data_IF_084347920860
#
_entry.id   IF_084347920860
#
_cell.length_a   1.000
_cell.length_b   1.000
_cell.length_c   1.000
_cell.angle_alpha   90.00
_cell.angle_beta   90.00
_cell.angle_gamma   90.00
#
_symmetry.space_group_name_H-M   'P 1'
#
loop_
_entity.id
_entity.type
_entity.pdbx_description
1 polymer ?
#
# COMPACT_ATOMS: atom_id res chain seq x y z
N UNK A 1 -10.95 7.66 19.34
CA UNK A 1 -11.17 7.71 17.36
C UNK A 1 -9.97 7.47 16.75
N UNK A 2 -8.57 7.93 16.77
CA UNK A 2 -7.42 7.52 16.08
C UNK A 2 -7.36 6.05 16.16
N UNK A 3 -7.53 5.51 17.42
CA UNK A 3 -6.77 4.20 18.01
C UNK A 3 -8.51 2.93 17.25
N UNK A 4 -9.14 3.72 17.29
CA UNK A 4 -10.21 2.87 16.69
C UNK A 4 -10.04 2.52 15.35
N UNK A 5 -10.06 3.40 14.22
CA UNK A 5 -9.37 3.53 13.07
C UNK A 5 -8.38 2.77 12.52
N UNK A 6 -7.10 3.28 13.57
CA UNK A 6 -6.05 2.06 13.37
C UNK A 6 -6.32 0.82 13.46
N UNK A 7 -7.20 0.46 14.15
CA UNK A 7 -7.58 -0.98 14.59
C UNK A 7 -8.33 -1.71 13.19
N UNK A 8 -9.26 -0.85 12.78
CA UNK A 8 -9.86 -0.86 11.08
C UNK A 8 -9.15 -1.13 10.32
N UNK A 9 -7.84 -0.06 9.96
CA UNK A 9 -6.86 0.09 9.07
C UNK A 9 -5.90 -1.06 9.30
N UNK A 10 -5.34 -1.47 10.07
CA UNK A 10 -4.79 -3.09 10.32
C UNK A 10 -5.30 -4.41 10.13
N UNK A 11 -6.97 -4.64 10.64
CA UNK A 11 -7.80 -5.30 10.02
C UNK A 11 -7.64 -5.47 8.35
N UNK A 12 -7.98 -4.42 7.73
CA UNK A 12 -8.01 -4.28 6.18
C UNK A 12 -6.46 -5.01 5.71
N UNK A 13 -5.38 -4.90 6.56
CA UNK A 13 -3.89 -5.30 5.95
C UNK A 13 -3.78 -6.73 6.23
N UNK A 14 -4.63 -6.95 7.59
CA UNK A 14 -4.96 -8.52 8.10
C UNK A 14 -5.49 -9.33 7.14
N UNK A 15 -6.98 -8.94 6.56
CA UNK A 15 -7.08 -10.02 5.53
C UNK A 15 -6.68 -9.63 3.76
N UNK A 16 -6.10 -9.41 3.29
CA UNK A 16 -5.20 -9.19 2.48
C UNK A 16 -4.02 -9.77 2.51
N UNK A 17 -3.31 -9.74 3.69
CA UNK A 17 -1.92 -10.18 3.62
C UNK A 17 -2.16 -11.44 3.84
N UNK A 18 -3.44 -12.01 4.63
CA UNK A 18 -3.49 -13.50 4.87
C UNK A 18 -3.88 -14.19 3.69
N UNK A 19 -4.59 -13.59 2.93
CA UNK A 19 -4.93 -14.36 1.81
C UNK A 19 -3.25 -14.71 0.69
N UNK A 20 -2.55 -14.09 0.31
CA UNK A 20 -1.04 -14.16 0.01
C UNK A 20 -0.33 -15.54 0.94
N UNK A 21 -0.39 -15.28 2.61
CA UNK A 21 0.56 -16.65 2.50
C UNK A 21 0.07 -18.15 2.67
N UNK A 22 -1.61 -17.95 2.02
CA UNK A 22 -2.11 -19.28 2.27
C UNK A 22 -1.77 -20.13 0.79
N UNK A 23 -1.29 -19.22 -0.04
CA UNK A 23 -1.29 -19.71 -1.52
C UNK A 23 -0.90 -20.90 -2.15
N UNK A 24 0.23 -21.90 -1.12
CA UNK A 24 0.30 -23.02 -1.31
C UNK A 24 -1.16 -23.81 -0.95
N UNK A 25 -1.80 -23.93 -0.04
CA UNK A 25 -2.69 -24.23 0.09
C UNK A 25 -3.93 -23.74 -1.04
N UNK A 26 -4.38 -23.14 -0.84
CA UNK A 26 -5.14 -22.60 -2.73
C UNK A 26 -4.88 -23.30 -3.71
N UNK A 27 -3.44 -23.79 -4.11
CA UNK A 27 -2.91 -24.59 -4.98
C UNK A 27 -3.28 -25.97 -4.50
N UNK A 28 -3.13 -26.63 -3.66
CA UNK A 28 -3.28 -28.07 -2.98
C UNK A 28 -5.17 -28.05 -2.90
N UNK A 29 -6.06 -27.64 -2.58
CA UNK A 29 -7.12 -27.55 -2.06
C UNK A 29 -8.21 -26.93 -3.21
N UNK A 30 -7.95 -26.23 -3.94
CA UNK A 30 -8.45 -25.62 -4.85
C UNK A 30 -8.00 -25.48 -5.98
N UNK A 31 -7.09 -26.44 -6.29
CA UNK A 31 -6.73 -26.24 -7.80
C UNK A 31 -5.84 -24.83 -8.49
N UNK A 32 -5.67 -23.93 -7.70
CA UNK A 32 -5.25 -22.86 -8.56
C UNK A 32 -3.95 -22.96 -9.50
N UNK A 33 -4.27 -22.27 -10.52
CA UNK A 33 -2.98 -22.22 -10.90
C UNK A 33 -2.13 -21.03 -10.89
N UNK A 34 -1.19 -20.78 -10.66
CA UNK A 34 0.27 -19.59 -10.68
C UNK A 34 -0.41 -18.52 -11.27
N UNK A 35 -0.97 -18.23 -12.30
CA UNK A 35 -1.73 -17.03 -12.91
C UNK A 35 -3.29 -16.71 -12.06
N UNK A 36 -3.89 -18.04 -11.86
CA UNK A 36 -5.23 -17.56 -10.95
C UNK A 36 -4.28 -17.03 -9.28
N UNK A 37 -3.49 -17.04 -8.82
CA UNK A 37 -2.92 -17.05 -7.42
C UNK A 37 -2.70 -15.09 -8.06
N UNK A 38 -1.88 -15.11 -9.15
CA UNK A 38 -1.45 -13.72 -9.88
C UNK A 38 -2.90 -13.02 -9.51
N UNK A 39 -3.52 -13.13 -10.36
CA UNK A 39 -5.08 -12.73 -9.67
C UNK A 39 -5.72 -12.36 -8.45
N UNK A 40 -5.31 -13.42 -7.55
CA UNK A 40 -5.77 -12.86 -5.85
C UNK A 40 -5.87 -11.69 -5.66
N UNK A 41 -4.36 -11.32 -6.24
CA UNK A 41 -3.84 -9.65 -5.68
C UNK A 41 -4.69 -8.63 -6.84
N UNK A 42 -4.11 -9.23 -7.73
CA UNK A 42 -4.68 -8.09 -9.45
C UNK A 42 -5.81 -7.41 -8.89
N UNK A 43 -7.01 -8.56 -9.01
CA UNK A 43 -8.41 -8.17 -9.36
C UNK A 43 -8.61 -7.19 -8.04
N UNK A 44 -8.42 -8.03 -7.23
CA UNK A 44 -8.02 -6.56 -5.91
C UNK A 44 -7.57 -5.24 -5.69
N UNK A 45 -6.58 -5.62 -6.28
CA UNK A 45 -5.80 -3.91 -5.98
C UNK A 45 -6.08 -3.38 -7.83
N UNK A 46 -6.52 -3.74 -8.84
CA UNK A 46 -7.32 -3.42 -10.04
C UNK A 46 -8.75 -2.59 -9.21
N UNK A 47 -9.66 -3.47 -8.76
CA UNK A 47 -10.96 -3.03 -7.96
C UNK A 47 -11.25 -1.94 -7.46
N UNK A 48 -10.02 -2.10 -6.36
CA UNK A 48 -9.88 -1.11 -5.07
C UNK A 48 -9.64 0.44 -5.88
N UNK A 49 -8.20 0.42 -6.77
CA UNK A 49 -7.57 1.78 -7.69
C UNK A 49 -8.47 2.19 -8.60
N UNK A 50 -9.56 1.42 -9.20
CA UNK A 50 -10.41 2.28 -10.00
C UNK A 50 -11.36 2.47 -9.35
N UNK A 51 -12.07 1.81 -8.18
CA UNK A 51 -13.20 2.30 -7.48
C UNK A 51 -12.52 3.31 -6.46
N UNK A 52 -11.96 4.11 -6.55
CA UNK A 52 -11.53 4.89 -5.31
C UNK A 52 -11.60 6.21 -5.57
N UNK A 53 -11.73 6.79 -6.98
CA UNK A 53 -12.64 7.86 -7.09
C UNK A 53 -13.50 8.44 -6.98
N UNK A 54 -14.45 7.00 -7.19
CA UNK A 54 -16.08 6.91 -6.76
C UNK A 54 -16.20 6.80 -5.14
N UNK A 55 -15.46 6.41 -4.50
CA UNK A 55 -15.13 6.60 -2.72
C UNK A 55 -15.34 7.80 -2.61
N UNK A 56 -13.72 8.27 -3.23
CA UNK A 56 -13.72 9.68 -3.07
C UNK A 56 -14.70 10.86 -2.57
N UNK A 57 -15.51 10.68 -4.10
CA UNK A 57 -17.01 11.14 -3.98
C UNK A 57 -17.81 10.91 -3.18
N UNK A 58 -18.30 9.48 -2.91
CA UNK A 58 -18.99 9.16 -1.62
C UNK A 58 -18.61 9.85 -0.46
N UNK A 59 -17.48 9.86 -0.07
CA UNK A 59 -16.98 10.60 1.13
C UNK A 59 -17.27 11.76 1.26
N UNK A 60 -17.27 12.67 0.27
CA UNK A 60 -17.57 13.82 -0.12
C UNK A 60 -18.83 14.33 0.48
N UNK A 61 -19.67 13.15 -0.03
CA UNK A 61 -21.13 13.59 0.38
C UNK A 61 -22.30 12.80 1.85
N UNK A 62 -21.42 11.86 1.86
CA UNK A 62 -22.06 10.85 2.62
C UNK A 62 -21.89 11.41 3.98
N UNK A 63 -22.09 10.47 4.87
CA UNK A 63 -21.67 10.94 6.17
C UNK A 63 -20.53 9.45 6.24
N UNK A 64 -19.34 10.03 6.79
CA UNK A 64 -18.17 9.49 7.13
C UNK A 64 -18.36 8.14 8.20
N UNK A 65 -18.72 8.78 9.15
CA UNK A 65 -19.00 7.94 9.86
C UNK A 65 -19.66 6.25 10.03
N UNK A 66 -20.67 6.28 9.33
CA UNK A 66 -21.13 5.56 8.45
C UNK A 66 -20.67 4.71 7.33
N UNK A 67 -20.19 5.25 6.84
CA UNK A 67 -18.88 4.81 5.37
C UNK A 67 -17.99 4.09 5.96
N UNK A 68 -17.27 4.74 7.01
CA UNK A 68 -16.48 3.52 7.57
C UNK A 68 -17.08 2.09 8.17
N UNK A 69 -18.04 2.23 8.83
CA UNK A 69 -18.63 1.47 9.34
C UNK A 69 -19.51 0.40 8.03
N UNK A 70 -19.75 0.95 7.35
CA UNK A 70 -20.77 0.21 5.93
C UNK A 70 -19.30 -0.84 5.23
N UNK A 71 -18.41 -0.09 5.22
CA UNK A 71 -17.05 -0.14 4.43
C UNK A 71 -16.63 -1.87 5.17
N UNK A 72 -16.40 -1.81 6.69
CA UNK A 72 -15.76 -2.49 7.33
C UNK A 72 -16.84 -3.91 7.26
N UNK A 73 -18.04 -3.81 7.41
CA UNK A 73 -18.70 -4.74 7.33
C UNK A 73 -19.44 -5.45 6.23
N UNK A 74 -19.37 -4.52 4.91
CA UNK A 74 -19.37 -5.43 3.75
C UNK A 74 -17.81 -6.19 2.72
N UNK A 75 -16.60 -5.59 3.72
CA UNK A 75 -15.22 -6.39 3.13
C UNK A 75 -15.45 -7.59 4.41
N UNK A 76 -15.99 -7.58 5.37
CA UNK A 76 -15.95 -8.59 6.36
C UNK A 76 -16.91 -9.61 5.60
N UNK A 77 -18.11 -9.05 5.29
CA UNK A 77 -18.53 -10.38 4.66
C UNK A 77 -18.33 -10.73 3.02
N UNK A 78 -17.56 -9.78 2.43
CA UNK A 78 -16.54 -10.39 0.89
C UNK A 78 -15.77 -11.34 1.77
N UNK A 79 -14.96 -11.20 3.31
CA UNK A 79 -14.08 -12.45 3.67
C UNK A 79 -14.85 -13.52 4.05
N UNK A 80 -16.17 -13.41 4.77
CA UNK A 80 -16.85 -15.09 4.44
C UNK A 80 -17.32 -15.35 3.38
N UNK A 81 -17.67 -14.37 1.91
CA UNK A 81 -18.09 -15.20 1.23
C UNK A 81 -16.24 -15.70 0.61
N UNK A 82 -15.12 -15.38 0.82
CA UNK A 82 -13.79 -15.72 0.23
C UNK A 82 -13.90 -17.16 1.29
N UNK A 83 -14.06 -17.55 2.68
CA UNK A 83 -14.19 -18.10 3.46
C UNK A 83 -14.86 -19.49 2.49
N UNK A 84 -16.56 -19.01 2.41
CA UNK A 84 -17.02 -19.87 1.51
C UNK A 84 -16.73 -21.16 0.13
N UNK A 85 -15.64 -20.26 -0.37
CA UNK A 85 -15.47 -20.29 -1.92
C UNK A 85 -15.08 -22.01 -2.03
N UNK A 86 -15.44 -22.37 -2.77
CA UNK A 86 -15.58 -23.73 -3.70
C UNK A 86 -14.28 -23.92 -4.66
N UNK A 87 -14.16 -22.81 -5.39
CA UNK A 87 -13.18 -23.06 -6.89
C UNK A 87 -12.68 -21.43 -6.60
N UNK A 88 -11.69 -21.34 -7.35
CA UNK A 88 -10.70 -20.36 -7.97
C UNK A 88 -11.73 -19.39 -8.25
N UNK A 89 -12.33 -19.45 -8.93
CA UNK A 89 -13.75 -18.45 -10.04
C UNK A 89 -13.85 -17.78 -8.50
N UNK A 90 -15.07 -18.65 -7.79
CA UNK A 90 -15.58 -17.99 -6.71
C UNK A 90 -14.63 -17.11 -5.66
N UNK A 91 -13.11 -17.40 -5.08
CA UNK A 91 -12.55 -17.14 -4.41
C UNK A 91 -12.33 -15.37 -5.37
N UNK A 92 -11.74 -15.78 -6.63
CA UNK A 92 -11.57 -14.35 -7.05
C UNK A 92 -12.86 -13.59 -7.20
N UNK A 93 -14.00 -13.55 -7.47
CA UNK A 93 -15.29 -12.88 -7.32
C UNK A 93 -15.34 -11.99 -5.91
N UNK A 94 -15.01 -13.04 -4.82
CA UNK A 94 -14.89 -12.07 -3.54
C UNK A 94 -13.79 -11.24 -3.66
N UNK A 95 -12.90 -11.76 -4.44
CA UNK A 95 -11.63 -10.25 -4.42
C UNK A 95 -12.09 -9.32 -4.91
N UNK A 96 -12.56 -9.15 -6.31
CA UNK A 96 -13.19 -7.95 -6.18
C UNK A 96 -14.09 -7.04 -5.61
N UNK A 97 -15.22 -8.01 -5.18
CA UNK A 97 -15.95 -7.40 -3.99
C UNK A 97 -15.36 -6.66 -3.07
N UNK A 98 -14.54 -7.32 -2.27
CA UNK A 98 -13.63 -6.66 -1.28
C UNK A 98 -12.61 -5.66 -1.26
N UNK A 99 -12.05 -5.52 -2.89
CA UNK A 99 -11.43 -4.42 -3.19
C UNK A 99 -12.28 -3.25 -3.14
N UNK A 100 -13.81 -3.41 -4.02
CA UNK A 100 -14.46 -2.23 -4.10
C UNK A 100 -14.86 -2.06 -3.07
N UNK A 101 -15.42 -3.02 -1.95
CA UNK A 101 -15.82 -2.34 -0.45
C UNK A 101 -15.09 -2.10 0.45
N UNK A 102 -13.32 -2.34 -0.14
CA UNK A 102 -12.59 -1.61 1.32
C UNK A 102 -12.15 -0.02 0.79
N UNK A 103 -12.40 0.09 -0.60
CA UNK A 103 -12.21 1.50 -0.96
C UNK A 103 -13.16 2.41 -0.46
N UNK A 104 -13.78 2.89 0.18
CA UNK A 104 -14.60 3.74 0.47
C UNK A 104 -14.41 3.67 2.33
N UNK A 105 -13.71 2.78 2.87
CA UNK A 105 -12.84 3.35 3.75
C UNK A 105 -11.63 4.50 4.21
N UNK A 106 -10.86 4.30 3.04
CA UNK A 106 -9.50 5.14 3.72
C UNK A 106 -10.22 6.68 2.99
N UNK A 107 -11.03 7.29 2.41
CA UNK A 107 -11.29 8.65 1.93
C UNK A 107 -11.84 9.17 3.37
N UNK A 108 -12.72 8.15 3.82
CA UNK A 108 -13.51 8.53 4.83
C UNK A 108 -12.97 8.86 6.33
N UNK A 109 -12.18 7.80 6.24
CA UNK A 109 -10.89 7.83 7.59
C UNK A 109 -10.27 8.80 7.72
N UNK A 110 -9.80 9.42 6.15
CA UNK A 110 -8.84 10.34 6.63
C UNK A 110 -9.55 11.52 6.91
N UNK A 111 -10.85 11.85 5.93
CA UNK A 111 -11.53 12.97 6.21
C UNK A 111 -12.24 12.80 7.81
N UNK A 112 -12.58 12.08 8.62
CA UNK A 112 -12.65 11.65 9.88
C UNK A 112 -11.41 12.64 10.68
N UNK A 113 -10.29 11.73 10.49
CA UNK A 113 -8.96 12.39 11.41
C UNK A 113 -8.46 13.50 11.00
N UNK A 114 -8.83 14.21 9.82
CA UNK A 114 -8.36 15.54 9.26
C UNK A 114 -9.52 16.89 10.07
N UNK A 115 -10.71 16.41 10.32
CA UNK A 115 -11.61 17.06 11.10
C UNK A 115 -11.24 16.97 12.47
N UNK A 116 -11.06 15.66 13.00
CA UNK A 116 -11.10 15.45 14.69
C UNK A 116 -9.26 16.22 14.99
N UNK A 117 -8.51 16.34 14.25
CA UNK A 117 -6.72 16.93 14.53
C UNK A 117 -6.49 17.79 13.69
N UNK A 118 -7.20 19.09 13.80
CA UNK A 118 -6.72 20.36 13.18
C UNK A 118 -5.30 20.76 13.48
N UNK A 119 -4.41 21.29 12.93
CA UNK A 119 -3.29 22.09 12.93
C UNK A 119 -2.19 20.96 13.25
N UNK A 120 -1.17 21.32 14.08
CA UNK A 120 0.12 20.77 14.32
C UNK A 120 0.04 19.22 14.78
N UNK A 121 -1.51 18.52 15.26
CA UNK A 121 -1.78 17.33 15.32
C UNK A 121 -1.90 16.42 14.30
N UNK A 122 -2.14 16.89 13.11
CA UNK A 122 -2.83 16.32 12.21
C UNK A 122 -1.65 15.48 11.07
N UNK A 123 -0.79 15.58 11.10
CA UNK A 123 0.25 14.91 10.71
C UNK A 123 0.71 13.79 11.44
N UNK A 124 0.85 13.89 12.54
CA UNK A 124 0.88 12.94 13.74
C UNK A 124 -0.13 12.11 13.67
N UNK A 125 -1.20 12.09 13.68
CA UNK A 125 -2.51 11.30 13.94
C UNK A 125 -2.99 11.03 12.41
N UNK A 126 -2.40 10.84 11.41
CA UNK A 126 -2.26 10.26 9.94
C UNK A 126 -1.09 9.46 9.76
N UNK A 127 0.27 9.64 10.50
CA UNK A 127 1.12 9.19 10.49
C UNK A 127 0.84 7.54 11.53
N UNK A 128 0.50 8.03 12.67
CA UNK A 128 -0.23 6.81 13.61
C UNK A 128 -1.02 6.08 12.19
N UNK A 129 -1.96 6.62 12.11
CA UNK A 129 -3.19 5.90 11.23
C UNK A 129 -2.37 5.06 9.99
N UNK A 130 -1.11 5.28 9.80
CA UNK A 130 -0.39 4.68 8.48
C UNK A 130 0.23 4.07 8.76
N UNK A 131 0.70 3.78 10.24
CA UNK A 131 1.23 2.80 10.94
C UNK A 131 0.61 1.62 11.03
N UNK A 132 -0.51 1.83 11.34
CA UNK A 132 -1.48 0.04 11.30
C UNK A 132 -1.26 -0.44 9.90
N UNK A 133 -0.99 -0.15 9.13
CA UNK A 133 -0.37 -0.96 7.82
C UNK A 133 0.59 -1.93 7.95
N UNK A 134 1.86 -1.64 8.48
CA UNK A 134 2.52 -2.30 9.22
C UNK A 134 2.66 -3.61 9.58
N UNK A 135 1.72 -3.02 11.01
CA UNK A 135 1.34 -3.51 11.86
C UNK A 135 0.20 -5.10 11.47
N UNK A 136 -0.84 -4.20 10.48
CA UNK A 136 -1.60 -5.46 10.06
C UNK A 136 -0.93 -6.52 9.04
N UNK A 137 -0.21 -6.19 8.10
CA UNK A 137 0.91 -6.42 7.37
C UNK A 137 1.59 -8.19 7.73
N UNK A 138 2.10 -7.18 9.20
CA UNK A 138 3.17 -8.32 9.68
C UNK A 138 1.74 -9.15 10.39
N UNK A 139 0.55 -9.47 11.34
CA UNK A 139 -0.22 -10.01 11.52
C UNK A 139 -0.69 -10.88 10.89
N UNK A 140 -1.24 -10.08 9.46
CA UNK A 140 -2.09 -11.05 8.29
C UNK A 140 -0.72 -11.97 7.90
N UNK A 141 0.18 -11.67 7.86
CA UNK A 141 1.39 -12.68 6.98
C UNK A 141 1.20 -14.03 7.70
N UNK A 142 1.26 -13.89 9.45
CA UNK A 142 1.23 -14.73 10.50
C UNK A 142 0.12 -15.54 10.60
N UNK A 143 -1.10 -14.34 10.21
CA UNK A 143 -2.15 -14.99 10.87
C UNK A 143 -2.92 -16.15 9.52
N UNK A 144 -2.52 -15.80 8.29
CA UNK A 144 -3.22 -16.27 7.43
C UNK A 144 -2.51 -17.98 7.26
N UNK A 145 -1.00 -17.78 7.69
CA UNK A 145 -0.69 -18.78 7.73
C UNK A 145 -0.60 -19.97 8.86
N UNK A 146 -1.08 -19.31 10.33
CA UNK A 146 -1.31 -20.03 11.39
C UNK A 146 -2.65 -20.61 11.25
N UNK A 147 -3.81 -19.75 11.20
CA UNK A 147 -4.98 -20.41 10.69
C UNK A 147 -4.84 -21.50 9.85
N UNK A 148 -4.29 -21.52 8.54
CA UNK A 148 -4.23 -22.75 7.71
C UNK A 148 -3.93 -24.03 8.02
N UNK A 149 -2.29 -23.57 8.99
CA UNK A 149 -2.33 -24.99 9.91
C UNK A 149 -3.04 -26.02 10.82
N UNK A 150 -3.47 -24.86 11.85
CA UNK A 150 -4.38 -25.25 12.64
C UNK A 150 -5.93 -25.41 12.73
N UNK A 151 -6.90 -24.32 12.23
CA UNK A 151 -7.90 -24.62 12.39
C UNK A 151 -8.50 -24.39 10.55
N UNK A 152 -7.95 -24.67 9.59
CA UNK A 152 -7.91 -24.53 8.14
C UNK A 152 -8.17 -22.86 8.06
N UNK A 153 -7.96 -22.70 6.42
CA UNK A 153 -7.78 -21.46 5.80
C UNK A 153 -9.35 -20.63 6.00
N UNK A 154 -10.63 -21.83 6.21
CA UNK A 154 -12.02 -21.33 5.30
C UNK A 154 -12.22 -20.73 7.08
N UNK A 155 -11.96 -21.22 8.31
CA UNK A 155 -12.55 -20.81 9.47
C UNK A 155 -11.57 -19.77 10.11
N UNK A 156 -10.01 -19.53 9.22
CA UNK A 156 -9.83 -18.60 9.90
C UNK A 156 -10.39 -17.30 9.25
N UNK A 157 -10.76 -17.00 7.53
CA UNK A 157 -11.28 -16.32 6.76
C UNK A 157 -12.70 -16.15 7.96
N UNK A 158 -13.45 -16.67 8.28
CA UNK A 158 -14.50 -16.80 8.82
C UNK A 158 -14.24 -15.84 10.47
N UNK A 159 -13.21 -16.41 10.66
CA UNK A 159 -13.17 -15.57 12.22
C UNK A 159 -12.95 -14.24 12.34
N UNK A 160 -12.06 -13.76 11.10
CA UNK A 160 -11.75 -12.61 10.22
C UNK A 160 -13.05 -11.38 10.05
N UNK A 161 -14.22 -12.22 9.34
CA UNK A 161 -15.70 -11.85 8.77
C UNK A 161 -16.33 -11.59 10.55
N UNK A 162 -16.09 -12.10 11.70
CA UNK A 162 -16.95 -12.39 12.32
C UNK A 162 -16.21 -11.68 13.68
N UNK A 163 -15.20 -11.22 13.40
CA UNK A 163 -13.84 -10.04 14.09
C UNK A 163 -14.22 -8.45 13.35
N UNK A 164 -14.45 -8.69 12.17
CA UNK A 164 -14.80 -7.33 11.24
C UNK A 164 -16.48 -7.09 11.57
N UNK A 165 -17.18 -8.23 11.45
CA UNK A 165 -19.11 -7.84 11.84
C UNK A 165 -18.84 -6.91 13.24
N UNK A 166 -18.32 -7.67 15.17
CA UNK A 166 -18.08 -7.63 15.61
C UNK A 166 -17.38 -6.07 15.56
N UNK A 167 -16.52 -5.74 15.38
CA UNK A 167 -15.92 -4.17 15.32
C UNK A 167 -16.83 -3.24 14.49
N UNK A 168 -17.64 -3.09 13.86
CA UNK A 168 -18.15 -3.02 12.73
C UNK A 168 -19.68 -2.14 14.19
N UNK A 169 -19.49 -3.15 14.62
CA UNK A 169 -21.26 -2.98 15.53
C UNK A 169 -20.98 -1.89 16.77
N UNK A 170 -19.36 -2.82 17.17
CA UNK A 170 -18.48 -1.55 18.36
C UNK A 170 -18.22 -0.21 17.97
N UNK A 171 -17.94 -0.20 16.52
CA UNK A 171 -18.15 1.83 15.97
C UNK A 171 -19.14 2.07 15.90
N UNK A 172 -20.01 1.21 15.81
CA UNK A 172 -22.06 1.81 15.35
C UNK A 172 -22.07 2.62 17.02
N UNK A 173 -21.51 1.54 17.79
CA UNK A 173 -21.87 2.31 19.32
C UNK A 173 -21.17 3.47 19.47
N UNK A 174 -20.00 3.76 19.21
CA UNK A 174 -19.08 4.61 19.83
C UNK A 174 -18.89 5.81 18.66
N UNK A 175 -19.19 5.83 17.45
CA UNK A 175 -19.59 6.86 16.71
C UNK A 175 -21.11 7.37 17.17
N UNK A 176 -21.93 6.56 17.25
CA UNK A 176 -22.88 7.71 17.50
C UNK A 176 -22.89 9.39 18.46
N UNK A 177 -22.89 10.64 17.81
CA UNK A 177 -22.91 11.70 18.44
C UNK A 177 -21.32 12.44 19.22
N UNK A 178 -20.24 11.43 18.16
CA UNK A 178 -19.09 11.86 18.45
C UNK A 178 -18.39 12.65 16.94
N UNK A 179 -18.52 11.63 15.78
CA UNK A 179 -18.57 12.49 14.58
C UNK A 179 -19.36 13.54 14.10
N UNK A 180 -18.80 14.96 13.76
CA UNK A 180 -20.21 15.71 13.29
C UNK A 180 -20.27 15.37 12.43
N UNK A 181 -21.44 15.28 11.63
CA UNK A 181 -22.00 15.13 10.81
C UNK A 181 -21.74 15.99 8.97
N UNK A 182 -20.85 17.09 9.35
CA UNK A 182 -20.13 17.85 8.40
C UNK A 182 -19.58 16.95 7.19
N UNK A 183 -20.38 17.49 6.32
CA UNK A 183 -19.67 17.11 4.50
C UNK A 183 -18.95 18.66 4.70
N UNK A 184 -17.53 18.63 4.43
CA UNK A 184 -16.82 20.04 4.31
C UNK A 184 -16.82 20.53 2.93
N UNK A 185 -17.19 21.03 2.29
CA UNK A 185 -17.24 21.49 0.75
C UNK A 185 -15.95 21.26 0.78
N UNK A 186 -15.43 20.56 -0.67
CA UNK A 186 -13.41 20.61 -1.09
C UNK A 186 -14.25 21.87 -2.13
N UNK A 187 -12.97 22.63 -2.30
CA UNK A 187 -12.74 23.99 -3.12
C UNK A 187 -12.82 23.38 -4.45
N UNK A 188 -13.75 24.34 -5.14
CA UNK A 188 -13.63 23.60 -6.88
C UNK A 188 -12.52 23.87 -7.26
N UNK A 189 -12.36 21.98 -7.71
CA UNK A 189 -11.55 21.30 -8.55
C UNK A 189 -11.12 22.08 -10.07
N UNK A 190 -9.92 22.84 -9.68
CA UNK A 190 -9.06 22.68 -11.49
C UNK A 190 -8.99 21.55 -11.88
N UNK A 191 -9.13 21.59 -13.52
CA UNK A 191 -9.24 20.66 -13.63
C UNK A 191 -8.08 19.56 -14.24
N UNK A 192 -8.52 18.18 -14.43
CA UNK A 192 -7.12 16.85 -14.25
C UNK A 192 -6.31 17.31 -15.21
N UNK A 193 -6.39 18.32 -16.41
CA UNK A 193 -5.01 18.14 -17.15
C UNK A 193 -3.66 19.03 -17.26
N UNK A 194 -3.70 19.65 -15.77
CA UNK A 194 -2.66 20.67 -15.39
C UNK A 194 -1.54 19.73 -15.12
N UNK A 195 -1.81 18.64 -14.07
CA UNK A 195 -0.94 17.35 -13.96
C UNK A 195 -0.06 16.84 -14.77
N UNK A 196 -0.91 15.74 -15.90
CA UNK A 196 -0.17 15.79 -16.83
C UNK A 196 0.90 16.70 -18.02
N UNK A 197 0.63 18.16 -17.99
CA UNK A 197 2.02 18.83 -18.00
C UNK A 197 3.11 19.10 -17.42
N UNK A 198 3.20 18.55 -16.14
CA UNK A 198 4.11 18.32 -15.38
C UNK A 198 5.30 17.18 -15.46
N UNK A 199 6.39 17.76 -16.56
CA UNK A 199 6.69 16.54 -16.30
C UNK A 199 8.23 15.92 -15.33
N UNK A 200 7.78 16.45 -14.19
CA UNK A 200 8.54 15.97 -12.80
C UNK A 200 7.49 15.57 -12.61
N UNK A 201 6.02 15.59 -12.23
CA UNK A 201 5.15 14.69 -11.47
C UNK A 201 4.68 13.24 -12.52
N UNK A 202 4.89 13.60 -13.36
CA UNK A 202 4.91 11.96 -14.74
C UNK A 202 6.09 11.20 -14.19
N UNK A 203 7.29 11.75 -14.31
CA UNK A 203 8.35 11.11 -13.75
C UNK A 203 8.64 10.11 -12.08
N UNK A 204 7.69 11.00 -11.27
CA UNK A 204 7.46 10.54 -9.76
C UNK A 204 6.46 9.57 -10.17
N UNK A 205 5.51 9.62 -10.91
CA UNK A 205 4.41 8.58 -11.40
C UNK A 205 5.17 7.31 -11.94
N UNK A 206 5.77 7.72 -12.56
CA UNK A 206 6.10 6.61 -13.36
C UNK A 206 7.11 5.75 -12.34
N UNK A 207 7.76 6.78 -11.65
CA UNK A 207 9.07 5.95 -10.93
C UNK A 207 8.24 5.12 -9.54
N UNK A 208 7.14 5.66 -9.21
CA UNK A 208 6.37 5.18 -7.70
C UNK A 208 5.43 4.05 -8.93
N UNK A 209 5.02 4.21 -9.91
CA UNK A 209 4.18 2.65 -10.83
C UNK A 209 5.65 1.67 -10.65
N UNK A 210 6.72 1.47 -11.01
CA UNK A 210 7.87 0.20 -11.12
C UNK A 210 7.92 0.04 -9.34
N UNK A 211 8.17 1.31 -8.43
CA UNK A 211 8.27 0.82 -6.96
C UNK A 211 7.23 -0.26 -6.37
N UNK A 212 5.99 0.47 -6.87
CA UNK A 212 4.65 -0.70 -6.37
C UNK A 212 4.91 -1.44 -7.09
N UNK A 213 5.17 -2.04 -8.53
CA UNK A 213 5.27 -3.30 -8.99
C UNK A 213 5.94 -3.89 -7.99
N UNK A 214 7.55 -3.80 -8.33
CA UNK A 214 8.08 -4.47 -6.76
C UNK A 214 7.49 -4.99 -5.17
N UNK A 215 7.25 -3.54 -4.67
CA UNK A 215 6.41 -3.93 -3.53
C UNK A 215 5.44 -5.03 -3.60
N UNK A 216 4.42 -5.08 -4.51
CA UNK A 216 3.48 -5.95 -4.88
C UNK A 216 3.85 -7.25 -5.02
N UNK A 217 4.96 -7.62 -5.63
CA UNK A 217 5.59 -8.66 -6.46
C UNK A 217 6.06 -9.42 -4.80
N UNK A 218 6.77 -8.38 -3.72
CA UNK A 218 7.64 -8.79 -2.45
C UNK A 218 6.33 -9.46 -1.70
N UNK A 219 5.49 -8.42 -1.38
CA UNK A 219 4.37 -8.74 -0.72
C UNK A 219 3.63 -9.67 -0.92
N UNK A 220 3.13 -10.39 -2.00
CA UNK A 220 2.00 -11.61 -2.43
C UNK A 220 2.80 -13.10 -2.45
N UNK A 221 4.29 -13.02 -3.20
CA UNK A 221 4.83 -14.33 -3.49
C UNK A 221 5.87 -14.46 -2.59
N UNK A 222 6.49 -13.67 -1.56
CA UNK A 222 7.50 -13.83 -0.96
C UNK A 222 7.23 -14.82 0.36
N UNK A 223 5.80 -14.70 1.17
CA UNK A 223 5.14 -16.01 1.83
C UNK A 223 5.65 -17.86 1.27
N UNK A 224 4.92 -17.37 -0.41
CA UNK A 224 5.09 -18.74 -1.30
C UNK A 224 6.18 -19.23 -0.86
N UNK A 225 7.61 -18.54 -1.93
CA UNK A 225 8.33 -18.40 -2.08
C UNK A 225 9.43 -18.83 -0.59
N UNK A 226 9.41 -18.57 0.12
CA UNK A 226 10.33 -19.01 1.34
C UNK A 226 9.38 -20.15 1.82
N UNK A 227 8.42 -20.40 1.41
CA UNK A 227 7.62 -22.00 2.23
C UNK A 227 8.14 -23.18 1.36
N UNK A 228 8.13 -23.01 0.00
CA UNK A 228 8.74 -23.69 -1.18
C UNK A 228 10.33 -23.70 -1.55
N UNK A 229 11.01 -22.48 -0.96
CA UNK A 229 12.57 -22.71 -0.84
C UNK A 229 13.10 -23.35 0.37
N UNK A 230 12.37 -22.77 1.81
CA UNK A 230 13.42 -23.46 2.91
C UNK A 230 12.34 -23.84 3.93
N UNK A 231 11.17 -24.70 3.10
CA UNK A 231 10.47 -25.63 3.81
C UNK A 231 10.08 -25.19 5.18
N UNK A 232 9.75 -24.43 5.31
CA UNK A 232 9.16 -23.55 6.14
C UNK A 232 7.81 -24.00 6.68
N UNK A 233 7.55 -23.51 8.00
CA UNK A 233 5.56 -23.50 8.31
C UNK A 233 4.81 -22.46 7.18
N UNK A 234 3.59 -22.48 7.07
CA UNK A 234 2.56 -21.27 6.33
C UNK A 234 3.20 -20.28 7.19
N UNK A 235 3.07 -20.44 8.47
CA UNK A 235 2.96 -19.52 9.48
C UNK A 235 4.69 -18.76 9.92
N UNK A 236 5.69 -19.67 10.02
CA UNK A 236 6.82 -18.98 9.48
C UNK A 236 6.98 -18.74 8.15
N UNK A 237 6.41 -19.55 7.47
CA UNK A 237 6.99 -18.14 6.18
C UNK A 237 5.99 -16.72 6.32
N UNK A 238 5.25 -17.03 6.10
CA UNK A 238 4.51 -15.62 6.57
C UNK A 238 5.31 -14.60 7.12
N UNK A 239 5.61 -14.73 8.24
CA UNK A 239 6.15 -14.32 9.43
C UNK A 239 6.87 -13.66 8.80
N UNK A 240 7.64 -14.58 8.01
CA UNK A 240 9.07 -14.50 8.00
C UNK A 240 9.16 -13.40 6.78
N UNK A 241 8.23 -13.34 5.77
CA UNK A 241 8.04 -12.62 4.42
C UNK A 241 7.74 -10.89 4.76
N UNK A 242 7.22 -11.05 6.24
CA UNK A 242 6.30 -9.63 6.31
C UNK A 242 7.18 -8.75 7.71
N UNK A 243 7.49 -9.79 8.67
CA UNK A 243 8.17 -9.19 9.84
C UNK A 243 9.58 -7.82 9.53
N UNK A 244 10.12 -8.64 9.20
CA UNK A 244 11.84 -7.83 8.62
C UNK A 244 11.74 -7.09 8.08
N UNK A 245 11.01 -6.95 6.59
CA UNK A 245 10.63 -5.81 5.90
C UNK A 245 9.73 -4.74 6.68
N UNK A 246 8.22 -5.39 6.94
CA UNK A 246 7.79 -4.19 7.81
C UNK A 246 8.47 -3.56 8.79
N UNK A 247 8.89 -4.04 9.83
CA UNK A 247 9.76 -3.50 10.89
C UNK A 247 10.64 -2.39 10.47
N UNK A 248 11.92 -2.88 9.93
CA UNK A 248 13.03 -2.08 8.78
C UNK A 248 12.24 -0.88 7.94
N UNK A 249 11.02 -1.31 7.56
CA UNK A 249 10.30 -0.21 6.76
C UNK A 249 9.80 1.29 7.61
N UNK A 250 9.14 0.71 8.51
CA UNK A 250 8.66 1.24 9.56
C UNK A 250 9.93 2.87 10.51
N UNK A 251 11.17 1.98 10.74
CA UNK A 251 12.28 2.97 11.11
C UNK A 251 12.57 3.44 9.99
N UNK A 252 13.13 3.21 8.36
CA UNK A 252 13.37 4.06 7.22
C UNK A 252 12.34 4.93 6.87
N UNK A 253 10.86 4.73 7.53
CA UNK A 253 9.49 5.73 7.37
C UNK A 253 10.43 6.86 8.10
N UNK A 254 10.62 6.60 9.42
CA UNK A 254 10.96 8.12 10.58
C UNK A 254 12.12 8.86 9.88
N UNK A 255 13.34 7.62 9.63
CA UNK A 255 14.61 8.21 9.06
C UNK A 255 14.43 8.86 7.71
N UNK A 256 13.80 8.12 6.96
CA UNK A 256 13.85 8.84 5.60
C UNK A 256 13.37 10.37 5.51
N UNK A 257 11.70 10.72 6.51
CA UNK A 257 11.23 11.33 6.68
C UNK A 257 12.30 12.52 7.18
N UNK A 258 12.50 12.34 8.52
CA UNK A 258 13.93 13.22 8.88
C UNK A 258 14.94 13.69 7.92
N UNK A 259 15.40 12.69 7.27
CA UNK A 259 16.38 12.86 6.53
C UNK A 259 16.25 13.93 5.50
N UNK A 260 15.15 13.97 4.83
CA UNK A 260 14.37 14.53 3.69
C UNK A 260 14.02 16.19 4.10
N UNK A 261 13.29 16.30 5.37
CA UNK A 261 13.15 18.03 5.39
C UNK A 261 14.42 18.27 6.45
N UNK A 262 15.44 17.59 7.01
CA UNK A 262 17.00 18.22 7.17
C UNK A 262 17.52 18.90 5.77
N UNK A 263 17.55 18.30 4.75
CA UNK A 263 17.85 18.28 3.34
C UNK A 263 17.01 19.40 2.64
N UNK A 264 15.75 19.73 2.87
CA UNK A 264 15.13 20.39 2.30
C UNK A 264 15.84 22.07 2.74
N UNK A 265 16.41 21.97 3.94
CA UNK A 265 16.83 23.28 4.53
C UNK A 265 17.64 23.66 3.50
N UNK A 266 18.73 22.76 2.88
CA UNK A 266 19.49 23.01 1.90
C UNK A 266 19.33 23.34 0.74
N UNK A 267 18.65 21.81 0.31
CA UNK A 267 18.52 21.54 -1.14
C UNK A 267 16.92 21.25 -1.36
N UNK A 268 16.26 22.24 -2.73
CA UNK A 268 15.54 22.21 -2.97
C UNK A 268 14.49 20.98 -3.30
N UNK A 269 15.53 20.35 -3.93
CA UNK A 269 14.25 19.23 -4.18
C UNK A 269 14.84 17.69 -3.66
N UNK A 270 14.97 17.97 -2.46
CA UNK A 270 15.71 16.79 -1.42
C UNK A 270 15.33 15.78 -1.30
N UNK A 271 13.71 16.21 -0.95
CA UNK A 271 12.84 14.89 -1.33
C UNK A 271 12.58 14.15 -1.93
N UNK A 272 12.80 14.50 -3.41
CA UNK A 272 12.86 13.91 -4.31
C UNK A 272 14.07 12.79 -5.06
N UNK A 273 15.26 13.22 -3.85
CA UNK A 273 16.21 13.31 -4.34
C UNK A 273 16.45 11.97 -3.22
N UNK A 274 15.77 11.57 -1.85
CA UNK A 274 15.49 10.73 -1.13
C UNK A 274 14.38 9.42 -1.45
N UNK A 275 13.89 9.98 -2.42
CA UNK A 275 12.97 9.54 -3.08
C UNK A 275 13.66 8.29 -4.01
N UNK A 276 14.23 8.97 -5.08
CA UNK A 276 15.37 8.37 -6.08
C UNK A 276 16.16 7.30 -5.26
N UNK A 277 16.80 8.19 -4.18
CA UNK A 277 18.04 7.02 -3.71
C UNK A 277 17.12 5.92 -2.71
N UNK A 278 16.17 6.30 -2.53
CA UNK A 278 15.91 5.20 -1.50
C UNK A 278 15.01 3.81 -2.75
N UNK A 279 14.87 4.51 -3.88
CA UNK A 279 14.06 3.38 -4.92
C UNK A 279 15.01 2.89 -5.31
N UNK A 280 16.71 3.40 -5.21
CA UNK A 280 17.71 2.89 -6.37
C UNK A 280 18.53 2.07 -5.51
N UNK A 281 18.65 2.10 -4.21
CA UNK A 281 19.37 1.44 -3.00
C UNK A 281 17.99 0.47 -2.65
N UNK A 282 17.11 0.25 -2.77
CA UNK A 282 16.00 -0.92 -2.10
C UNK A 282 16.12 -1.59 -3.37
N UNK A 283 16.25 -1.69 -4.63
CA UNK A 283 15.61 -2.37 -5.52
C UNK A 283 16.93 -3.74 -5.59
N UNK A 284 18.15 -3.65 -4.80
CA UNK A 284 19.40 -4.43 -5.02
C UNK A 284 18.87 -5.57 -4.23
N UNK A 285 18.72 -4.90 -3.06
CA UNK A 285 18.40 -5.80 -1.58
C UNK A 285 16.96 -6.97 -1.59
N UNK A 286 16.04 -5.94 -2.59
CA UNK A 286 15.00 -7.03 -2.74
C UNK A 286 15.29 -8.23 -3.71
N UNK A 287 15.98 -8.02 -5.17
CA UNK A 287 16.68 -9.05 -5.40
C UNK A 287 16.96 -9.88 -4.88
N UNK A 288 18.27 -9.48 -3.78
CA UNK A 288 19.03 -10.40 -3.25
C UNK A 288 17.96 -11.20 -2.07
N UNK A 289 17.18 -10.95 -1.63
CA UNK A 289 16.32 -11.31 -0.42
C UNK A 289 15.47 -12.63 -1.56
N UNK A 290 14.96 -12.17 -2.40
CA UNK A 290 14.32 -13.55 -3.42
C UNK A 290 15.32 -14.27 -4.27
N UNK A 291 16.31 -14.18 -4.05
CA UNK A 291 17.60 -14.81 -4.65
C UNK A 291 18.54 -15.59 -2.79
N UNK A 292 18.34 -15.33 -1.98
CA UNK A 292 18.64 -15.34 -0.96
C UNK A 292 18.83 -17.42 -0.92
N UNK A 293 20.20 -17.75 -0.47
CA UNK A 293 20.46 -19.16 0.02
C UNK A 293 20.14 -19.82 1.21
N UNK A 294 20.10 -18.84 2.26
CA UNK A 294 20.02 -19.20 3.40
C UNK A 294 19.21 -18.55 4.08
N UNK A 295 18.10 -19.06 4.82
CA UNK A 295 17.54 -17.94 5.90
C UNK A 295 17.79 -16.47 6.71
N UNK A 296 19.05 -16.71 7.15
CA UNK A 296 19.69 -15.56 7.69
C UNK A 296 20.40 -14.41 6.69
N UNK A 297 20.58 -14.69 5.94
CA UNK A 297 20.42 -13.94 4.58
C UNK A 297 19.61 -13.41 4.11
N UNK A 298 18.65 -14.30 3.87
CA UNK A 298 17.40 -13.37 3.73
C UNK A 298 16.65 -12.55 4.38
N UNK A 299 16.66 -12.88 5.41
CA UNK A 299 16.65 -11.95 6.79
C UNK A 299 17.31 -10.37 6.56
N UNK A 300 18.73 -10.67 6.48
CA UNK A 300 19.64 -9.62 6.50
C UNK A 300 19.00 -8.34 5.14
N UNK A 301 18.39 -8.74 3.88
CA UNK A 301 18.89 -8.47 2.77
C UNK A 301 16.92 -7.81 2.67
N UNK A 302 16.48 -8.79 3.50
CA UNK A 302 14.55 -8.19 3.44
C UNK A 302 14.53 -6.73 5.00
N UNK A 303 15.49 -6.72 5.98
CA UNK A 303 15.57 -5.23 6.66
C UNK A 303 16.37 -4.88 5.77
N UNK A 304 17.63 -4.92 4.61
CA UNK A 304 17.87 -3.22 4.24
C UNK A 304 17.15 -3.10 3.18
N UNK A 305 16.65 -4.16 2.54
CA UNK A 305 15.21 -3.75 1.70
C UNK A 305 14.27 -2.99 2.23
N UNK A 306 13.76 -3.27 3.32
CA UNK A 306 12.39 -2.76 4.07
C UNK A 306 12.98 -1.05 4.74
N UNK A 307 14.18 -1.07 5.12
CA UNK A 307 14.63 0.06 6.04
C UNK A 307 14.76 1.31 4.65
N UNK A 308 15.70 0.24 3.26
CA UNK A 308 15.71 1.67 2.19
C UNK A 308 14.79 2.27 0.99
N UNK A 309 13.39 1.43 1.47
CA UNK A 309 12.17 1.22 0.67
C UNK A 309 11.25 1.96 1.74
N UNK A 310 12.07 2.51 2.92
CA UNK A 310 10.88 3.17 3.51
C UNK A 310 11.55 4.85 3.61
N UNK A 311 12.64 5.04 3.17
CA UNK A 311 13.06 6.30 2.92
C UNK A 311 12.25 6.59 1.35
N UNK A 312 11.86 5.94 0.46
CA UNK A 312 10.70 6.26 -0.83
C UNK A 312 9.21 6.50 -0.25
N UNK A 313 8.55 5.76 0.48
CA UNK A 313 7.43 5.57 0.98
C UNK A 313 7.20 6.86 1.42
N UNK A 314 8.08 7.21 3.18
CA UNK A 314 8.09 8.44 3.45
C UNK A 314 7.45 9.34 2.84
N UNK A 315 8.58 9.74 1.39
CA UNK A 315 8.63 11.40 1.21
C UNK A 315 7.93 11.10 -0.66
N UNK A 316 7.35 10.08 -1.16
CA UNK A 316 6.85 10.06 -2.33
C UNK A 316 5.60 11.23 -2.95
N UNK A 317 4.73 10.97 -1.59
CA UNK A 317 3.78 12.11 -1.77
C UNK A 317 3.79 13.47 -1.24
N UNK A 318 4.83 13.65 0.31
CA UNK A 318 5.24 14.92 -0.32
C UNK A 318 6.07 15.57 -1.26
N UNK A 319 7.04 14.54 -1.65
CA UNK A 319 7.99 14.96 -3.33
C UNK A 319 6.65 15.63 -4.36
N UNK A 320 5.66 14.90 -4.53
CA UNK A 320 4.54 14.97 -5.40
C UNK A 320 3.95 16.66 -4.85
N UNK A 321 3.92 17.03 -3.39
CA UNK A 321 3.41 18.12 -3.30
C UNK A 321 4.24 19.13 -3.69
N UNK A 322 5.48 19.33 -3.56
CA UNK A 322 6.72 20.44 -4.03
C UNK A 322 6.81 20.20 -5.46
N UNK A 323 6.06 19.42 -6.37
CA UNK A 323 5.95 19.83 -7.97
C UNK A 323 5.04 20.72 -8.22
N UNK A 324 3.59 20.34 -7.50
CA UNK A 324 2.52 21.09 -7.91
C UNK A 324 1.89 22.40 -7.71
N UNK A 325 0.70 22.53 -7.68
CA UNK A 325 -0.15 23.40 -6.74
C UNK A 325 -0.80 22.69 -5.25
N UNK A 326 -0.87 23.64 -4.52
CA UNK A 326 -1.62 23.02 -3.47
C UNK A 326 -3.10 22.85 -3.71
N UNK A 327 -3.58 23.76 -4.86
CA UNK A 327 -5.03 23.10 -5.17
C UNK A 327 -5.42 21.63 -5.87
N UNK A 328 -4.19 21.12 -6.09
CA UNK A 328 -4.08 19.66 -7.20
C UNK A 328 -3.43 18.57 -6.31
N UNK A 329 -3.35 18.93 -4.89
CA UNK A 329 -2.73 17.80 -4.04
C UNK A 329 -3.98 16.58 -3.78
N UNK A 330 -4.45 16.69 -3.56
CA UNK A 330 -6.03 15.97 -3.20
C UNK A 330 -5.74 14.69 -4.17
N UNK A 331 -5.96 15.47 -5.77
CA UNK A 331 -5.72 15.03 -7.01
C UNK A 331 -5.05 13.52 -7.37
N UNK A 332 -3.30 14.18 -7.22
CA UNK A 332 -2.30 14.15 -7.09
C UNK A 332 -1.99 12.53 -6.48
N UNK A 333 -2.51 12.54 -5.35
CA UNK A 333 -2.78 12.06 -4.36
C UNK A 333 -3.25 10.02 -5.15
N UNK A 334 -4.83 11.36 -5.13
CA UNK A 334 -5.49 10.08 -5.77
C UNK A 334 -4.90 9.39 -6.95
N UNK A 335 -4.35 10.14 -8.28
CA UNK A 335 -3.46 9.52 -9.38
C UNK A 335 -2.87 8.69 -8.73
N UNK A 336 -1.82 9.06 -7.72
CA UNK A 336 -0.80 8.38 -7.44
C UNK A 336 -1.13 6.84 -7.29
N UNK A 337 -1.97 6.83 -5.92
CA UNK A 337 -2.38 5.52 -5.53
C UNK A 337 -3.03 4.87 -6.44
N UNK A 338 -3.84 5.44 -7.54
CA UNK A 338 -4.43 4.31 -8.41
C UNK A 338 -3.22 4.11 -9.68
N UNK A 339 -2.51 4.77 -9.81
CA UNK A 339 -0.83 3.99 -10.30
C UNK A 339 -0.55 3.08 -9.79
N UNK A 340 -0.23 3.17 -8.45
CA UNK A 340 0.24 2.04 -7.68
C UNK A 340 -0.09 0.88 -7.27
N UNK A 341 -1.52 0.78 -7.33
CA UNK A 341 -2.43 0.14 -7.48
C UNK A 341 -2.87 -0.75 -8.93
N UNK A 342 -2.85 -0.16 -9.62
CA UNK A 342 -3.04 -0.86 -10.94
C UNK A 342 -1.28 -1.37 -11.13
N UNK A 343 -0.37 -0.81 -11.12
CA UNK A 343 1.18 -1.45 -11.55
C UNK A 343 0.88 -2.64 -10.41
N UNK A 344 0.95 -2.35 -9.10
CA UNK A 344 0.80 -3.67 -7.82
C UNK A 344 0.07 -4.71 -8.80
N UNK A 345 -0.92 -4.82 -9.18
CA UNK A 345 -2.24 -5.75 -9.65
C UNK A 345 -1.46 -6.33 -11.11
N UNK A 346 -0.68 -5.48 -11.81
CA UNK A 346 -0.52 -6.24 -13.21
C UNK A 346 0.97 -6.84 -12.77
N UNK A 347 1.89 -6.49 -11.79
CA UNK A 347 2.88 -6.88 -11.60
C UNK A 347 2.70 -8.48 -10.74
N UNK A 348 1.82 -8.33 -10.12
CA UNK A 348 1.21 -9.83 -9.53
C UNK A 348 0.65 -10.99 -10.84
N UNK A 349 0.43 -10.65 -11.23
CA UNK A 349 -0.08 -11.20 -12.64
C UNK A 349 0.70 -11.51 -13.17
N UNK A 350 1.55 -10.66 -13.76
CA UNK A 350 2.98 -11.22 -14.71
C UNK A 350 3.76 -12.32 -14.12
N UNK A 351 4.36 -11.97 -12.68
CA UNK A 351 5.20 -13.20 -11.96
C UNK A 351 4.02 -14.17 -12.21
N UNK A 352 2.53 -14.25 -11.97
CA UNK A 352 1.42 -15.69 -12.22
C UNK A 352 1.69 -16.08 -13.46
N UNK A 353 1.89 -15.17 -14.35
CA UNK A 353 1.74 -16.06 -15.45
C UNK A 353 3.33 -16.55 -16.15
N UNK A 354 4.56 -15.81 -15.85
CA UNK A 354 5.49 -15.93 -16.31
C UNK A 354 6.39 -16.61 -15.14
N UNK A 355 6.12 -16.83 -13.79
CA UNK A 355 6.58 -17.83 -13.53
C UNK A 355 7.63 -19.00 -13.63
N UNK A 356 6.72 -19.47 -14.21
CA UNK A 356 7.17 -21.07 -14.02
C UNK A 356 8.40 -20.87 -15.41
N UNK A 357 8.23 -19.97 -16.52
CA UNK A 357 9.21 -19.82 -17.54
C UNK A 357 10.29 -19.26 -17.66
N UNK A 358 10.19 -18.25 -16.93
CA UNK A 358 11.30 -17.48 -16.25
C UNK A 358 12.10 -17.28 -14.84
N UNK A 359 10.89 -17.98 -14.39
CA UNK A 359 11.56 -17.85 -12.37
C UNK A 359 11.11 -17.09 -12.18
N UNK A 360 10.85 -16.87 -11.16
CA UNK A 360 10.18 -15.69 -10.04
C UNK A 360 11.19 -14.66 -9.31
N UNK A 361 12.74 -15.30 -9.25
CA UNK A 361 13.98 -14.18 -9.30
C UNK A 361 14.33 -13.30 -10.46
N UNK A 362 14.14 -13.93 -11.59
CA UNK A 362 14.39 -13.27 -12.78
C UNK A 362 13.55 -11.84 -13.25
N UNK A 363 12.44 -12.62 -12.84
CA UNK A 363 10.92 -11.50 -12.91
C UNK A 363 10.97 -10.35 -11.78
N UNK A 364 11.82 -10.36 -10.26
CA UNK A 364 12.14 -9.83 -9.66
C UNK A 364 13.16 -8.93 -10.28
N UNK A 365 14.29 -9.44 -10.72
CA UNK A 365 15.61 -8.84 -11.15
C UNK A 365 15.04 -7.87 -12.02
N UNK A 366 13.90 -8.11 -12.80
CA UNK A 366 13.54 -6.91 -14.01
C UNK A 366 12.34 -6.05 -13.10
N UNK A 367 12.20 -6.08 -12.09
CA UNK A 367 10.89 -5.26 -11.48
C UNK A 367 12.27 -4.76 -10.33
N UNK A 368 12.79 -5.31 -10.12
CA UNK A 368 13.69 -4.02 -9.22
C UNK A 368 14.76 -3.51 -10.28
N UNK A 369 14.89 -3.77 -11.45
CA UNK A 369 16.29 -3.24 -12.25
C UNK A 369 15.49 -1.53 -12.99
N UNK A 370 14.42 -1.85 -13.19
CA UNK A 370 13.10 -0.99 -13.41
C UNK A 370 13.00 -0.20 -12.56
N UNK A 371 13.16 -0.45 -11.23
CA UNK A 371 12.54 0.21 -10.01
C UNK A 371 13.77 1.25 -9.54
N UNK A 372 15.24 0.50 -10.06
CA UNK A 372 16.69 1.40 -9.75
C UNK A 372 16.67 2.27 -11.01
N UNK A 373 16.34 2.28 -12.12
CA UNK A 373 16.25 2.87 -13.39
C UNK A 373 15.29 4.32 -13.26
N UNK A 374 14.34 3.84 -12.75
CA UNK A 374 12.98 4.73 -12.25
C UNK A 374 13.96 5.47 -11.24
N UNK A 375 14.64 5.03 -10.32
CA UNK A 375 15.03 6.07 -8.98
C UNK A 375 16.04 6.80 -9.66
N UNK A 376 16.90 6.44 -10.41
CA UNK A 376 18.46 7.10 -11.01
C UNK A 376 17.66 8.66 -12.06
N UNK A 377 16.47 7.77 -13.04
CA UNK A 377 15.62 9.48 -14.10
C UNK A 377 15.14 10.20 -12.97
N UNK A 378 14.53 9.22 -11.53
CA UNK A 378 14.28 11.06 -10.75
C UNK A 378 14.95 11.28 -10.33
N UNK A 379 16.07 11.13 -10.13
CA UNK A 379 17.33 11.94 -9.48
C UNK A 379 18.02 13.26 -10.24
N UNK A 380 18.23 11.92 -11.40
CA UNK A 380 18.27 13.35 -13.05
C UNK A 380 17.10 14.26 -13.32
N UNK A 381 15.71 13.85 -13.18
CA UNK A 381 15.07 15.01 -13.44
C UNK A 381 14.83 16.14 -12.64
N UNK A 382 15.15 15.53 -10.90
CA UNK A 382 15.05 16.72 -10.06
C UNK A 382 16.06 17.68 -10.10
N UNK A 383 17.47 17.42 -10.84
CA UNK A 383 18.25 18.11 -10.90
C UNK A 383 17.70 18.90 -12.14
N UNK A 384 17.24 19.00 -13.25
CA UNK A 384 17.07 19.28 -14.68
C UNK A 384 15.97 20.23 -14.39
N UNK A 385 14.47 20.02 -13.82
CA UNK A 385 13.56 20.55 -14.48
C UNK A 385 12.68 21.07 -13.24
N UNK A 386 13.16 21.27 -11.87
CA UNK A 386 12.76 21.99 -10.96
C UNK A 386 13.23 23.69 -11.25
N UNK A 387 14.55 23.59 -11.81
CA UNK A 387 14.83 25.14 -11.90
C UNK A 387 13.94 26.29 -12.28
N UNK A 388 13.29 25.54 -13.85
CA UNK A 388 12.24 26.91 -14.21
C UNK A 388 10.87 26.70 -13.83
N UNK A 389 9.92 25.64 -13.44
CA UNK A 389 8.86 25.50 -13.00
C UNK A 389 8.55 26.50 -11.23
N UNK A 390 9.47 26.47 -10.67
CA UNK A 390 9.20 27.41 -9.26
C UNK A 390 10.09 28.84 -9.76
N UNK A 391 10.70 29.18 -10.33
CA UNK A 391 10.76 30.65 -11.10
C UNK A 391 9.49 31.61 -11.27
N UNK A 392 8.74 31.04 -11.57
CA UNK A 392 7.24 31.29 -11.93
C UNK A 392 6.08 31.29 -10.56
N UNK A 393 6.13 30.45 -9.76
CA UNK A 393 5.32 30.28 -8.38
C UNK A 393 5.69 31.20 -7.29
N UNK A 394 6.49 31.75 -6.68
CA UNK A 394 6.73 32.26 -5.92
C UNK A 394 6.90 33.96 -6.27
N UNK A 395 6.00 34.80 -5.51
CA UNK A 395 6.00 36.00 -5.58
C UNK A 395 7.12 36.29 -4.68
N UNK A 396 7.94 37.14 -5.31
CA UNK A 396 9.20 37.97 -5.21
C UNK A 396 9.10 38.22 -3.69
N UNK A 397 9.67 37.91 -2.97
CA UNK A 397 9.99 38.54 -1.28
C UNK A 397 10.40 39.41 -1.72
N UNK A 398 10.04 41.26 -2.02
CA UNK A 398 10.66 41.97 -1.56
C UNK A 398 11.26 41.89 -0.06
N UNK A 399 12.00 41.98 -0.01
CA UNK A 399 13.49 42.06 1.68
C UNK A 399 13.13 43.81 1.59
N UNK A 400 12.43 43.99 2.64
CA UNK A 400 11.44 45.24 3.24
C UNK A 400 12.78 45.11 5.10
#
# INVERSE_FOLDING_TARGET
>A
MLALLFVVFALCYVDRQAAFSIFPVLKKELGFSDTQLGLVGSLFGWSYALFMPVSGRIADVARRDWLVIASLALWSLATLGTALSNSPTSFLIWRVVMGLTESLYFPAALGILAVLHPGSTRSRALGIHQAAQFAGIIAGGWYGGWAAETIGWRMGFAALCITGIVYSVVLARVFQGVVPSIAVPLPARQGPGSLFRIPLFLALAFSFFWFCAMLWIVYAWLPDLLYERFRLSLSSSGLNATLYIQLSCGVGVLIGGWLADRLALRIRSARLYVVGCGMLLSAPFAYLAFGAVTLDGFRLYAVAFGLLAGFAIANIFAAAYDVIRNQNCGFATGLLNMTGGLSGGAAMLMVGIYKNEFGIISLMAWAAAATALSGVMLCVGARWFIQPALADALPSRRVE
#
